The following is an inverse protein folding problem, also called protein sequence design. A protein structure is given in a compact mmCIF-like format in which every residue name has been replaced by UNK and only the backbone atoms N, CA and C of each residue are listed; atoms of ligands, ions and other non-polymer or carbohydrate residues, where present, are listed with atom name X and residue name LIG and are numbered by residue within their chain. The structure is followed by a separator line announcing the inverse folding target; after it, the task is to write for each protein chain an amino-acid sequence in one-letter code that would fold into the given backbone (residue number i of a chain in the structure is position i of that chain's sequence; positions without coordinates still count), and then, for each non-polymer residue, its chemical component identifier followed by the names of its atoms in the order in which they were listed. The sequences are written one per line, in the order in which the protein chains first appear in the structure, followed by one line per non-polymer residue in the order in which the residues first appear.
data_IF_856264226683
#
_entry.id   IF_856264226683
#
_cell.length_a   1.000
_cell.length_b   1.000
_cell.length_c   1.000
_cell.angle_alpha   90.00
_cell.angle_beta   90.00
_cell.angle_gamma   90.00
#
_symmetry.space_group_name_H-M   'P 1'
#
loop_
_entity.id
_entity.type
_entity.pdbx_description
1 polymer ?
#
# COMPACT_ATOMS: atom_id res chain seq x y z
N UNK A 1 -28.18 -15.46 -30.78
CA UNK A 1 -27.27 -14.25 -31.03
C UNK A 1 -27.52 -13.31 -29.86
N UNK A 2 -27.82 -13.78 -28.80
CA UNK A 2 -28.22 -13.20 -27.63
C UNK A 2 -26.96 -13.21 -26.53
N UNK A 3 -26.09 -13.94 -26.63
CA UNK A 3 -25.28 -14.51 -25.55
C UNK A 3 -24.25 -12.77 -25.60
N UNK A 4 -23.69 -12.50 -26.47
CA UNK A 4 -22.37 -11.45 -26.47
C UNK A 4 -23.08 -9.99 -25.69
N UNK A 5 -24.27 -9.91 -26.24
CA UNK A 5 -25.47 -8.87 -25.62
C UNK A 5 -25.19 -8.76 -24.08
N UNK A 6 -25.22 -9.71 -23.51
CA UNK A 6 -25.73 -9.91 -22.23
C UNK A 6 -24.03 -9.61 -21.49
N UNK A 7 -23.13 -10.92 -22.24
CA UNK A 7 -21.67 -10.10 -21.70
C UNK A 7 -20.92 -8.47 -21.72
N UNK A 8 -21.52 -8.28 -22.70
CA UNK A 8 -20.71 -7.02 -22.94
C UNK A 8 -22.02 -5.96 -21.64
N UNK A 9 -23.02 -6.00 -21.88
CA UNK A 9 -23.88 -5.30 -20.35
C UNK A 9 -23.18 -5.54 -18.75
N UNK A 10 -22.73 -7.41 -18.78
CA UNK A 10 -22.24 -7.49 -17.56
C UNK A 10 -20.79 -7.15 -17.55
N UNK A 11 -20.23 -6.77 -18.64
CA UNK A 11 -18.99 -6.35 -18.68
C UNK A 11 -19.15 -4.56 -17.74
N UNK A 12 -19.83 -4.11 -18.92
CA UNK A 12 -19.79 -2.59 -18.49
C UNK A 12 -20.12 -2.57 -17.16
N UNK A 13 -21.42 -2.76 -16.53
CA UNK A 13 -21.64 -3.00 -14.94
C UNK A 13 -20.53 -3.03 -14.26
N UNK A 14 -19.41 -4.03 -14.36
CA UNK A 14 -18.66 -4.67 -13.71
C UNK A 14 -17.46 -3.37 -13.66
N UNK A 15 -17.69 -2.80 -14.89
CA UNK A 15 -16.27 -1.77 -14.67
C UNK A 15 -16.79 -0.43 -14.42
N UNK A 16 -18.11 -0.31 -14.37
CA UNK A 16 -18.69 0.84 -13.72
C UNK A 16 -18.14 0.62 -12.11
N UNK A 17 -19.10 -0.23 -11.20
CA UNK A 17 -18.84 -0.64 -10.26
C UNK A 17 -17.28 -0.99 -9.53
N UNK A 18 -16.05 -1.24 -10.58
CA UNK A 18 -15.03 -1.01 -10.31
C UNK A 18 -14.17 0.66 -10.02
N UNK A 19 -15.08 1.25 -11.00
CA UNK A 19 -15.04 2.78 -10.67
C UNK A 19 -15.00 3.36 -9.59
N UNK A 20 -16.52 2.98 -9.42
CA UNK A 20 -17.18 3.32 -7.97
C UNK A 20 -16.41 2.69 -6.77
N UNK A 21 -15.57 1.82 -6.73
CA UNK A 21 -14.99 0.87 -5.68
C UNK A 21 -13.77 2.10 -5.94
N UNK A 22 -12.97 2.08 -6.92
CA UNK A 22 -11.51 3.07 -6.93
C UNK A 22 -11.52 4.15 -6.28
N UNK A 23 -12.76 5.18 -6.36
CA UNK A 23 -13.03 5.98 -6.13
C UNK A 23 -12.99 6.40 -4.09
N UNK A 24 -13.88 5.04 -3.53
CA UNK A 24 -14.38 4.96 -2.45
C UNK A 24 -13.10 4.40 -1.50
N UNK A 25 -11.93 3.89 -2.23
CA UNK A 25 -10.59 3.61 -2.04
C UNK A 25 -9.92 4.76 -2.06
N UNK A 26 -10.09 5.76 -3.06
CA UNK A 26 -9.18 7.03 -3.02
C UNK A 26 -9.37 7.94 -1.75
N UNK A 27 -10.57 7.79 -1.59
CA UNK A 27 -11.46 8.84 -0.48
C UNK A 27 -10.78 8.13 0.98
N UNK A 28 -11.41 6.91 1.22
CA UNK A 28 -10.55 6.11 2.36
C UNK A 28 -9.16 6.54 2.30
N UNK A 29 -8.22 5.98 1.76
CA UNK A 29 -6.94 6.34 1.53
C UNK A 29 -6.50 7.77 1.81
N UNK A 30 -6.85 8.75 1.45
CA UNK A 30 -6.77 10.02 1.82
C UNK A 30 -6.99 10.53 3.68
N UNK A 31 -7.85 9.52 4.03
CA UNK A 31 -8.07 9.63 5.34
C UNK A 31 -7.13 9.49 6.32
N UNK A 32 -6.21 8.21 6.25
CA UNK A 32 -4.97 7.89 6.64
C UNK A 32 -3.64 8.81 6.72
N UNK A 33 -3.22 9.19 7.85
CA UNK A 33 -2.02 9.88 8.28
C UNK A 33 -0.88 9.86 7.54
N UNK A 34 -0.11 11.22 6.63
CA UNK A 34 1.08 11.34 5.87
C UNK A 34 0.42 10.97 4.70
N UNK A 35 -0.42 10.03 4.24
CA UNK A 35 -1.06 10.03 2.53
C UNK A 35 -0.35 11.23 1.63
N UNK A 36 -0.86 12.35 2.24
CA UNK A 36 -0.51 13.47 1.52
C UNK A 36 1.16 13.81 1.26
N UNK A 37 1.97 13.76 1.91
CA UNK A 37 3.37 13.46 1.95
C UNK A 37 3.95 12.28 1.30
N UNK A 38 3.31 11.07 1.23
CA UNK A 38 3.68 9.48 0.56
C UNK A 38 3.13 9.98 -1.03
N UNK A 39 2.16 10.81 -1.28
CA UNK A 39 2.19 11.38 -2.86
C UNK A 39 2.77 11.52 -3.37
N UNK A 40 3.80 12.68 -2.83
CA UNK A 40 4.62 13.77 -3.26
C UNK A 40 5.91 12.64 -3.63
N UNK A 41 6.03 11.80 -3.01
CA UNK A 41 7.46 10.81 -3.84
C UNK A 41 6.82 10.34 -5.17
N UNK A 42 7.68 10.81 -6.13
CA UNK A 42 7.42 10.67 -7.26
C UNK A 42 7.16 8.91 -7.86
N UNK A 43 6.60 8.76 -8.47
CA UNK A 43 6.10 7.23 -8.65
C UNK A 43 5.26 6.34 -8.18
N UNK A 44 5.30 6.78 -6.92
CA UNK A 44 4.29 6.79 -5.53
C UNK A 44 2.64 7.35 -6.36
N UNK A 45 1.73 6.56 -5.95
CA UNK A 45 0.08 6.69 -6.29
C UNK A 45 -0.97 6.42 -5.39
N UNK A 46 -2.08 6.19 -5.24
CA UNK A 46 -3.06 5.71 -4.49
C UNK A 46 -3.19 4.42 -4.27
N UNK A 47 -2.90 3.72 -5.71
CA UNK A 47 -2.84 2.17 -5.22
C UNK A 47 -1.90 1.84 -4.55
N UNK A 48 -0.71 2.50 -5.00
CA UNK A 48 0.41 1.69 -4.38
C UNK A 48 0.20 1.98 -2.75
N UNK A 49 -0.17 2.89 -2.19
CA UNK A 49 -0.15 3.49 -0.55
C UNK A 49 -1.33 2.36 -0.28
N UNK A 50 -2.54 2.61 -0.96
CA UNK A 50 -3.59 1.42 -0.66
C UNK A 50 -3.29 -0.09 -0.49
N UNK A 51 -2.27 -0.18 -1.53
CA UNK A 51 -1.47 -1.85 -1.30
C UNK A 51 -0.68 -2.02 -0.19
N UNK A 52 0.12 -0.73 0.37
CA UNK A 52 1.01 -0.88 1.38
C UNK A 52 0.19 -0.72 2.67
N UNK A 53 -1.27 -0.06 2.77
CA UNK A 53 -1.93 -0.24 3.79
C UNK A 53 -2.51 -1.79 4.21
N UNK A 54 -3.08 -2.07 3.40
CA UNK A 54 -3.19 -3.54 3.09
C UNK A 54 -2.66 -4.49 3.91
N UNK A 55 -1.77 -4.77 3.14
CA UNK A 55 -0.08 -4.89 3.73
C UNK A 55 0.59 -5.10 4.94
N UNK A 56 0.58 -3.89 5.32
CA UNK A 56 1.35 -3.24 6.62
C UNK A 56 0.09 -2.99 7.89
N UNK A 57 -1.28 -2.90 7.63
CA UNK A 57 -2.56 -2.41 8.23
C UNK A 57 -2.00 -1.25 8.61
N UNK A 58 -2.52 -0.41 9.93
CA UNK A 58 -2.15 0.23 10.77
C UNK A 58 -0.54 0.52 10.66
N UNK A 59 -0.26 1.47 9.89
CA UNK A 59 1.08 2.18 10.18
C UNK A 59 2.27 2.18 11.53
N UNK A 60 0.71 2.99 12.01
CA UNK A 60 0.91 3.36 13.56
C UNK A 60 1.81 2.00 14.40
N UNK A 61 1.33 0.88 14.43
CA UNK A 61 1.61 -0.33 15.36
C UNK A 61 3.51 -0.17 14.86
N UNK A 62 3.79 0.30 14.46
CA UNK A 62 5.77 0.17 14.03
C UNK A 62 5.99 0.84 14.98
N UNK A 63 7.14 0.69 15.32
CA UNK A 63 7.85 1.81 16.59
C UNK A 63 9.10 2.47 15.34
N UNK A 64 9.29 2.09 14.33
CA UNK A 64 10.71 2.58 13.31
C UNK A 64 10.32 1.72 12.44
N UNK A 65 11.20 2.29 11.22
CA UNK A 65 10.31 1.89 9.90
C UNK A 65 11.45 1.20 9.54
N UNK A 66 12.42 0.12 10.27
CA UNK A 66 13.28 -1.25 10.26
C UNK A 66 11.84 -2.16 10.24
N UNK A 67 10.97 -1.60 11.44
CA UNK A 67 10.13 -3.13 11.34
C UNK A 67 9.12 -2.99 10.36
N UNK A 68 9.17 -2.10 9.68
CA UNK A 68 8.00 -1.82 8.38
C UNK A 68 8.99 -2.73 7.28
N UNK A 69 10.42 -2.24 7.09
CA UNK A 69 11.64 -3.23 5.72
C UNK A 69 11.48 -4.55 6.63
N UNK A 70 11.69 -4.90 7.69
CA UNK A 70 11.75 -6.10 7.79
C UNK A 70 9.94 -7.02 7.41
N UNK A 71 9.01 -6.28 7.64
CA UNK A 71 7.59 -6.74 7.11
C UNK A 71 7.89 -6.99 5.50
N UNK A 72 8.68 -5.88 5.03
CA UNK A 72 8.73 -5.66 3.49
C UNK A 72 9.65 -7.07 3.36
N UNK A 73 10.43 -8.09 4.31
CA UNK A 73 11.33 -9.19 4.09
C UNK A 73 12.45 -8.68 3.99
N UNK A 74 13.29 -7.17 3.98
CA UNK A 74 14.45 -7.12 3.75
C UNK A 74 14.97 -7.17 5.04
N UNK A 75 15.83 -8.33 5.14
CA UNK A 75 16.90 -8.89 6.05
C UNK A 75 17.58 -7.31 6.37
N UNK A 76 17.41 -6.42 6.53
CA UNK A 76 18.40 -5.26 7.49
C UNK A 76 19.17 -5.61 8.90
N UNK A 77 20.34 -6.06 8.69
CA UNK A 77 21.02 -6.98 10.04
C UNK A 77 21.73 -5.31 10.42
N UNK A 78 20.90 -5.44 11.94
CA UNK A 78 21.57 -4.58 12.91
C UNK A 78 22.29 -5.40 14.36
N UNK A 79 23.47 -5.53 14.30
CA UNK A 79 24.04 -5.83 15.03
C UNK A 79 23.64 -4.59 16.29
N UNK A 80 23.10 -5.27 17.11
CA UNK A 80 22.17 -4.25 18.40
C UNK A 80 22.82 -4.79 19.33
N UNK A 81 24.02 -5.47 20.06
CA UNK A 81 24.39 -5.96 21.29
C UNK A 81 24.51 -4.85 22.40
N UNK A 82 23.03 -4.55 22.44
CA UNK A 82 22.74 -4.04 24.28
C UNK A 82 23.60 -2.53 24.53
N UNK A 83 24.37 -2.24 24.03
CA UNK A 83 25.87 -1.21 24.41
C UNK A 83 26.82 -0.48 22.94
N UNK A 84 25.94 -0.48 21.60
CA UNK A 84 26.00 0.17 20.50
C UNK A 84 25.52 0.15 19.54
N UNK A 85 24.99 1.39 18.71
CA UNK A 85 24.26 1.12 17.98
C UNK A 85 25.16 0.95 16.35
N UNK A 86 25.23 -0.44 15.91
CA UNK A 86 26.29 -0.36 14.64
C UNK A 86 25.40 0.07 13.33
N UNK A 87 26.46 0.69 12.36
CA UNK A 87 25.82 0.97 11.46
C UNK A 87 24.99 -0.20 10.39
N UNK A 88 23.48 0.54 9.60
CA UNK A 88 22.64 -0.48 9.16
C UNK A 88 23.41 -1.08 7.97
N UNK A 89 23.28 -2.33 7.30
CA UNK A 89 24.12 -2.65 5.68
C UNK A 89 23.27 -3.77 5.56
N UNK A 90 23.22 -3.47 4.14
CA UNK A 90 21.98 -4.46 3.37
C UNK A 90 23.20 -5.62 2.98
N UNK A 91 22.43 -6.67 3.33
CA UNK A 91 23.49 -7.66 2.88
C UNK A 91 23.04 -8.34 1.81
#
# INVERSE_FOLDING_TARGET
MYGNKKLLSDYERYSKRMEELVELIDELVKEIPYVEKMLQIEGVGIKTISGLAVEAGDIRRFDNSKQIQKLAGYALVEDSSGKHQGETRIS
#
